data_IF_296958745570
#
_entry.id   IF_296958745570
#
_cell.length_a   1.000
_cell.length_b   1.000
_cell.length_c   1.000
_cell.angle_alpha   90.00
_cell.angle_beta   90.00
_cell.angle_gamma   90.00
#
_symmetry.space_group_name_H-M   'P 1'
#
loop_
_entity.id
_entity.type
_entity.pdbx_description
1 polymer ?
#
# COMPACT_ATOMS: atom_id res chain seq x y z
N UNK A 1 42.76 -81.53 -28.49
CA UNK A 1 42.33 -80.02 -28.80
C UNK A 1 41.09 -78.94 -28.19
N UNK A 2 41.30 -78.23 -27.31
CA UNK A 2 40.78 -77.88 -26.64
C UNK A 2 40.50 -76.39 -27.32
N UNK A 3 38.79 -76.11 -26.91
CA UNK A 3 38.75 -74.32 -27.92
C UNK A 3 39.02 -73.08 -26.11
N UNK A 4 39.82 -71.92 -27.08
CA UNK A 4 40.01 -71.45 -26.01
C UNK A 4 38.72 -70.27 -25.67
N UNK A 5 38.06 -69.86 -24.68
CA UNK A 5 37.32 -68.91 -24.57
C UNK A 5 37.95 -67.32 -24.19
N UNK A 6 37.25 -66.70 -25.34
CA UNK A 6 37.78 -65.42 -25.54
C UNK A 6 36.75 -64.82 -24.25
N UNK A 7 37.06 -64.14 -23.40
CA UNK A 7 36.23 -63.28 -22.41
C UNK A 7 36.07 -61.68 -23.38
N UNK A 8 35.03 -61.14 -23.65
CA UNK A 8 34.79 -60.02 -23.80
C UNK A 8 34.22 -58.86 -22.87
N UNK A 9 35.43 -58.27 -22.42
CA UNK A 9 35.15 -57.09 -21.20
C UNK A 9 34.34 -55.80 -21.51
N UNK A 10 33.22 -55.89 -21.22
CA UNK A 10 32.22 -54.47 -21.46
C UNK A 10 32.49 -53.80 -20.39
N UNK A 11 32.90 -52.72 -20.80
CA UNK A 11 33.35 -51.61 -19.76
C UNK A 11 32.02 -50.17 -19.91
N UNK A 12 31.14 -50.49 -18.98
CA UNK A 12 29.93 -49.28 -18.72
C UNK A 12 30.56 -48.61 -18.16
N UNK A 13 30.63 -47.47 -19.04
CA UNK A 13 30.81 -45.78 -18.98
C UNK A 13 29.63 -45.20 -18.38
N UNK A 14 29.81 -45.17 -16.71
CA UNK A 14 28.23 -44.46 -16.18
C UNK A 14 28.88 -43.27 -15.99
N UNK A 15 28.04 -41.99 -17.77
CA UNK A 15 27.82 -40.45 -17.86
C UNK A 15 26.98 -40.28 -16.27
N UNK A 16 27.66 -39.84 -15.43
CA UNK A 16 26.82 -38.73 -13.85
C UNK A 16 26.87 -37.52 -14.96
N UNK A 17 25.51 -37.15 -15.26
CA UNK A 17 24.95 -36.32 -15.82
C UNK A 17 24.68 -35.49 -14.33
N UNK A 18 26.24 -34.13 -13.67
CA UNK A 18 25.36 -33.46 -13.24
C UNK A 18 23.93 -32.31 -12.97
N UNK A 19 23.05 -33.06 -12.84
CA UNK A 19 21.36 -31.70 -13.17
C UNK A 19 21.99 -31.05 -12.35
N UNK A 20 22.71 -29.55 -12.58
CA UNK A 20 22.47 -28.44 -12.18
C UNK A 20 21.32 -27.73 -12.33
N UNK A 21 20.38 -28.17 -11.22
CA UNK A 21 19.36 -27.26 -10.74
C UNK A 21 19.46 -25.78 -10.29
N UNK A 22 19.53 -25.28 -11.20
CA UNK A 22 19.43 -23.58 -10.93
C UNK A 22 18.32 -23.26 -10.33
N UNK A 23 18.98 -23.04 -8.93
CA UNK A 23 17.55 -22.35 -7.75
C UNK A 23 17.79 -21.41 -8.04
N UNK A 24 16.40 -20.53 -8.58
CA UNK A 24 16.54 -19.16 -8.89
C UNK A 24 16.66 -18.59 -6.91
N UNK A 25 17.13 -18.24 -6.70
CA UNK A 25 17.24 -17.70 -5.07
C UNK A 25 16.04 -16.46 -5.39
N UNK A 26 14.92 -16.71 -4.99
CA UNK A 26 13.97 -15.87 -4.74
C UNK A 26 14.57 -14.57 -3.98
N UNK A 27 14.96 -13.73 -3.88
CA UNK A 27 15.77 -12.92 -3.17
C UNK A 27 14.30 -12.76 -2.05
N UNK A 28 14.65 -13.37 -0.38
CA UNK A 28 14.13 -12.90 0.60
C UNK A 28 13.05 -11.77 0.87
N UNK A 29 11.93 -11.86 0.88
CA UNK A 29 11.44 -10.65 0.57
C UNK A 29 12.14 -9.21 2.35
N UNK A 30 12.08 -8.17 1.60
CA UNK A 30 12.53 -7.54 2.52
C UNK A 30 11.72 -7.43 4.17
N UNK A 31 12.41 -7.69 5.50
CA UNK A 31 11.95 -7.52 6.23
C UNK A 31 11.59 -5.75 6.72
N UNK A 32 10.47 -5.84 7.08
CA UNK A 32 10.07 -4.58 7.78
C UNK A 32 10.57 -4.41 9.74
N UNK A 33 11.39 -3.60 9.66
CA UNK A 33 11.87 -3.30 11.03
C UNK A 33 11.77 -1.99 11.72
N UNK A 34 11.29 -1.33 13.16
CA UNK A 34 11.86 -0.51 13.68
C UNK A 34 13.34 0.05 13.10
N UNK A 35 13.85 1.02 13.50
CA UNK A 35 15.50 1.07 13.28
C UNK A 35 16.06 1.42 14.46
N UNK A 36 17.25 1.65 15.14
CA UNK A 36 17.65 1.48 16.43
C UNK A 36 16.90 2.85 17.09
N UNK A 37 16.43 3.97 16.68
CA UNK A 37 15.85 4.87 17.30
C UNK A 37 14.24 4.90 17.73
N UNK A 38 13.91 3.43 17.12
CA UNK A 38 12.40 2.98 17.38
C UNK A 38 11.62 3.81 16.53
N UNK A 39 12.07 4.58 15.23
CA UNK A 39 11.31 4.61 14.14
C UNK A 39 11.13 4.12 12.97
N UNK A 40 9.85 4.21 12.27
CA UNK A 40 9.93 3.78 11.04
C UNK A 40 8.85 4.91 9.88
N UNK A 41 9.31 4.96 8.95
CA UNK A 41 8.67 5.81 8.04
C UNK A 41 8.34 5.44 6.74
N UNK A 42 7.08 5.73 6.68
CA UNK A 42 6.27 5.16 5.63
C UNK A 42 5.96 6.40 4.68
N UNK A 43 6.22 6.15 3.32
CA UNK A 43 5.64 7.08 2.45
C UNK A 43 4.51 6.78 1.55
N UNK A 44 3.30 7.82 1.65
CA UNK A 44 2.40 6.99 0.86
C UNK A 44 2.28 7.92 -0.48
N UNK A 45 2.29 7.52 -1.57
CA UNK A 45 1.80 7.86 -2.71
C UNK A 45 0.41 7.40 -3.38
N UNK A 46 -0.13 8.05 -4.40
CA UNK A 46 -1.62 8.05 -4.41
C UNK A 46 -1.63 8.62 -6.03
N UNK A 47 -3.04 7.99 -6.72
CA UNK A 47 -3.20 8.91 -7.91
C UNK A 47 -2.05 9.49 -9.01
N UNK A 48 -1.01 8.66 -9.59
CA UNK A 48 -0.46 8.80 -10.02
C UNK A 48 -0.32 9.06 -11.42
N UNK A 49 -1.75 8.00 -11.47
CA UNK A 49 -2.68 8.29 -13.22
C UNK A 49 -1.39 8.12 -14.36
N UNK A 50 -0.75 7.35 -14.71
CA UNK A 50 0.63 7.32 -15.13
C UNK A 50 0.40 6.81 -16.64
N UNK A 51 0.06 7.64 -17.52
CA UNK A 51 0.30 7.69 -19.15
C UNK A 51 0.96 7.43 -19.71
N UNK A 52 1.24 5.97 -20.13
CA UNK A 52 2.73 5.66 -20.80
C UNK A 52 2.73 6.58 -21.88
N UNK A 53 4.14 7.13 -22.16
CA UNK A 53 4.15 7.92 -23.18
C UNK A 53 4.02 9.37 -23.09
N UNK A 54 3.46 9.67 -22.02
CA UNK A 54 2.86 11.05 -22.19
C UNK A 54 3.40 11.99 -21.61
N UNK A 55 4.56 12.78 -21.72
CA UNK A 55 5.70 13.61 -20.96
C UNK A 55 5.02 14.35 -19.62
N UNK A 56 3.54 14.44 -19.63
CA UNK A 56 2.84 14.89 -18.49
C UNK A 56 2.86 14.09 -17.18
N UNK A 57 3.33 12.81 -17.62
CA UNK A 57 3.84 11.99 -16.94
C UNK A 57 4.96 11.95 -15.78
N UNK A 58 6.06 12.09 -16.35
CA UNK A 58 7.31 12.81 -15.83
C UNK A 58 7.78 13.38 -14.80
N UNK A 59 6.45 14.57 -14.34
CA UNK A 59 6.51 15.42 -13.51
C UNK A 59 6.10 14.58 -12.32
N UNK A 60 5.49 13.35 -12.40
CA UNK A 60 5.33 12.35 -11.52
C UNK A 60 6.52 11.76 -10.63
N UNK A 61 7.51 11.45 -12.09
CA UNK A 61 8.64 10.28 -11.61
C UNK A 61 9.51 11.37 -11.20
N UNK A 62 9.86 12.94 -11.33
CA UNK A 62 10.32 13.71 -10.99
C UNK A 62 10.42 14.19 -9.86
N UNK A 63 8.70 14.32 -8.77
CA UNK A 63 8.24 14.35 -7.90
C UNK A 63 8.65 13.33 -6.75
N UNK A 64 8.28 12.07 -7.26
CA UNK A 64 8.36 11.21 -6.56
C UNK A 64 9.85 10.86 -6.66
N UNK A 65 10.89 10.94 -7.30
CA UNK A 65 12.47 11.18 -6.74
C UNK A 65 13.18 12.14 -5.78
N UNK A 66 12.22 13.35 -5.83
CA UNK A 66 12.61 14.04 -4.92
C UNK A 66 11.85 13.74 -3.46
N UNK A 67 10.75 13.26 -3.49
CA UNK A 67 10.42 13.00 -2.12
C UNK A 67 11.25 11.61 -1.41
N UNK A 68 11.42 10.77 -2.09
CA UNK A 68 12.13 9.49 -2.09
C UNK A 68 13.88 9.75 -1.19
N UNK A 69 14.49 10.47 -2.17
CA UNK A 69 15.82 11.25 -1.77
C UNK A 69 16.13 12.39 -0.46
N UNK A 70 15.08 12.68 -0.09
CA UNK A 70 14.78 13.78 1.03
C UNK A 70 14.06 12.78 2.35
N UNK A 71 13.12 11.75 1.90
CA UNK A 71 12.34 11.31 3.48
C UNK A 71 13.24 9.80 3.06
N UNK A 72 13.88 9.37 2.11
CA UNK A 72 14.56 8.37 2.88
C UNK A 72 13.52 7.28 3.76
N UNK A 73 12.78 6.92 2.85
CA UNK A 73 11.31 6.05 3.69
C UNK A 73 12.23 4.11 4.21
N UNK A 74 11.60 3.95 5.26
CA UNK A 74 11.53 2.32 5.24
C UNK A 74 10.40 1.69 4.40
N UNK A 75 9.30 2.38 3.95
CA UNK A 75 8.96 1.96 3.67
C UNK A 75 8.05 2.66 2.36
N UNK A 76 7.21 2.42 0.97
CA UNK A 76 6.74 2.54 0.07
C UNK A 76 5.21 2.15 0.20
N UNK A 77 3.64 2.92 -0.02
CA UNK A 77 2.96 2.39 0.04
C UNK A 77 2.05 3.64 -0.90
N UNK A 78 1.80 2.22 -2.01
CA UNK A 78 0.79 3.19 -3.43
C UNK A 78 -0.65 2.84 -3.49
N UNK A 79 -1.61 3.57 -2.96
CA UNK A 79 -2.72 3.57 -2.46
C UNK A 79 -3.64 3.95 -3.81
N UNK A 80 -3.50 3.20 -5.15
CA UNK A 80 -3.70 3.15 -5.96
C UNK A 80 -4.18 4.59 -7.29
N UNK A 81 -4.23 3.65 -8.19
CA UNK A 81 -4.84 4.70 -9.28
C UNK A 81 -3.39 5.03 -10.12
N UNK A 82 -2.28 4.31 -10.45
CA UNK A 82 -1.25 4.17 -10.64
C UNK A 82 -1.18 4.09 -12.43
N UNK A 83 -1.69 3.90 -13.17
CA UNK A 83 -1.94 3.85 -14.24
C UNK A 83 -3.32 4.17 -14.98
N UNK A 84 -3.01 4.97 -15.97
CA UNK A 84 -4.38 5.41 -16.69
C UNK A 84 -4.00 5.59 -18.41
N UNK A 85 -3.59 4.54 -18.70
CA UNK A 85 -3.42 4.53 -20.14
C UNK A 85 -3.22 2.81 -20.62
N UNK A 86 -3.07 3.14 -21.82
CA UNK A 86 -2.30 1.54 -22.21
C UNK A 86 -0.95 1.97 -23.05
N UNK A 87 -0.35 0.96 -22.80
CA UNK A 87 -0.06 -0.56 -22.41
C UNK A 87 0.07 -0.53 -21.07
N UNK A 88 -0.84 -0.88 -20.02
CA UNK A 88 -0.70 -0.50 -18.64
C UNK A 88 0.40 -1.49 -18.37
N UNK A 89 0.94 -2.23 -18.66
CA UNK A 89 2.04 -3.07 -18.39
C UNK A 89 3.63 -2.30 -18.34
N UNK A 90 3.72 -1.72 -19.11
CA UNK A 90 4.74 -0.40 -19.20
C UNK A 90 4.62 0.60 -18.33
N UNK A 91 3.24 1.25 -17.91
CA UNK A 91 2.80 2.39 -17.57
C UNK A 91 3.05 2.27 -16.01
N UNK A 92 2.76 1.04 -15.49
CA UNK A 92 3.04 0.42 -13.99
C UNK A 92 4.66 -0.22 -14.15
N UNK A 93 5.36 -0.17 -14.61
CA UNK A 93 6.86 -0.37 -14.65
C UNK A 93 7.47 0.96 -14.35
N UNK A 94 7.38 1.59 -15.40
CA UNK A 94 7.52 2.95 -15.32
C UNK A 94 7.52 4.31 -14.15
N UNK A 95 5.83 3.78 -14.08
CA UNK A 95 5.44 3.91 -12.71
C UNK A 95 6.02 3.89 -11.46
N UNK A 96 6.90 2.67 -11.17
CA UNK A 96 7.45 2.43 -9.96
C UNK A 96 8.49 2.39 -10.33
N UNK A 97 9.43 2.65 -10.97
CA UNK A 97 10.72 2.74 -11.75
C UNK A 97 11.29 3.63 -10.45
N UNK A 98 11.20 5.05 -10.24
CA UNK A 98 11.60 5.40 -8.87
C UNK A 98 12.05 4.73 -7.78
N UNK A 99 11.28 3.87 -7.30
CA UNK A 99 11.55 3.21 -6.07
C UNK A 99 12.01 2.31 -6.05
N UNK A 100 12.05 1.24 -7.24
CA UNK A 100 12.72 0.15 -7.15
C UNK A 100 13.99 0.19 -7.77
N UNK A 101 14.43 1.08 -8.74
CA UNK A 101 15.51 1.81 -8.58
C UNK A 101 16.59 2.23 -7.38
N UNK A 102 15.94 3.14 -6.32
CA UNK A 102 16.24 3.13 -5.00
C UNK A 102 16.46 2.13 -3.80
N UNK A 103 15.91 0.94 -4.07
CA UNK A 103 16.28 -0.59 -3.67
C UNK A 103 14.99 -0.22 -2.30
N UNK A 104 13.81 0.46 -2.61
CA UNK A 104 12.76 0.96 -1.52
C UNK A 104 11.98 -0.03 -1.34
N UNK A 105 12.16 -1.32 -0.39
CA UNK A 105 10.81 -1.85 -0.10
C UNK A 105 9.20 -1.32 -0.32
N UNK A 106 8.04 -1.98 -1.35
CA UNK A 106 6.90 -1.16 -1.42
C UNK A 106 5.67 -2.02 -1.55
N UNK A 107 4.46 -1.89 -1.10
CA UNK A 107 3.20 -2.34 -1.21
C UNK A 107 2.09 -1.48 -2.22
N UNK A 108 1.76 -2.53 -2.63
CA UNK A 108 0.24 -1.32 -3.42
C UNK A 108 -0.89 -1.88 -3.12
N UNK A 109 -1.85 -0.90 -3.32
CA UNK A 109 -3.45 -1.53 -3.82
C UNK A 109 -3.83 -0.94 -4.88
N UNK A 110 -4.86 -1.39 -5.48
CA UNK A 110 -5.37 -0.56 -6.98
C UNK A 110 -6.48 0.31 -6.66
N UNK A 111 -6.79 1.36 -7.21
CA UNK A 111 -7.61 2.10 -7.62
C UNK A 111 -8.55 1.78 -8.23
N UNK A 112 -9.66 2.45 -8.90
CA UNK A 112 -10.81 2.01 -9.50
C UNK A 112 -10.55 2.48 -11.14
N UNK A 113 -9.19 3.05 -11.40
CA UNK A 113 -9.13 3.16 -12.86
C UNK A 113 -7.85 2.49 -13.16
N UNK A 114 -7.27 1.81 -12.43
CA UNK A 114 -5.88 0.35 -12.88
C UNK A 114 -5.93 -0.31 -13.79
N UNK A 115 -7.72 -0.71 -13.52
CA UNK A 115 -8.34 -2.07 -14.34
C UNK A 115 -8.98 -2.07 -15.59
N UNK A 116 -9.14 -0.32 -15.86
CA UNK A 116 -9.92 0.46 -17.08
C UNK A 116 -9.04 0.00 -18.49
N UNK A 117 -8.18 -0.66 -18.30
CA UNK A 117 -7.35 -0.26 -19.67
C UNK A 117 -7.20 -2.02 -20.11
N UNK A 118 -6.04 -2.67 -20.20
CA UNK A 118 -5.63 -3.66 -21.24
C UNK A 118 -5.34 -4.92 -20.32
N UNK A 119 -4.90 -4.58 -18.63
CA UNK A 119 -4.63 -5.60 -17.81
C UNK A 119 -6.26 -5.48 -16.43
N UNK A 120 -6.09 -6.93 -16.18
CA UNK A 120 -7.27 -7.13 -14.79
C UNK A 120 -6.23 -7.03 -13.61
N UNK A 121 -6.77 -6.26 -12.21
CA UNK A 121 -6.45 -6.04 -11.29
C UNK A 121 -5.33 -7.39 -10.49
N UNK A 122 -5.99 -8.80 -11.35
CA UNK A 122 -4.91 -10.21 -10.73
C UNK A 122 -3.73 -10.24 -11.69
N UNK A 123 -3.65 -9.54 -12.95
CA UNK A 123 -2.72 -9.92 -14.00
C UNK A 123 -1.49 -8.27 -13.46
N UNK A 124 -2.37 -7.59 -13.04
CA UNK A 124 -1.33 -5.82 -12.70
C UNK A 124 -0.83 -6.42 -11.49
N UNK A 125 -1.44 -7.51 -10.42
CA UNK A 125 -0.95 -7.75 -9.07
C UNK A 125 0.28 -8.98 -9.30
N UNK A 126 -0.02 -9.58 -9.93
CA UNK A 126 0.98 -10.92 -10.92
C UNK A 126 2.35 -9.78 -11.29
N UNK A 127 2.17 -9.12 -12.54
CA UNK A 127 3.27 -8.13 -12.56
C UNK A 127 3.90 -7.51 -11.54
N UNK A 128 3.55 -6.97 -10.64
CA UNK A 128 3.69 -6.00 -9.32
C UNK A 128 4.54 -6.78 -8.58
N UNK A 129 4.09 -8.28 -8.24
CA UNK A 129 4.86 -9.45 -7.51
C UNK A 129 6.08 -9.81 -8.42
N UNK A 130 6.06 -9.83 -9.25
CA UNK A 130 7.96 -10.05 -10.07
C UNK A 130 8.77 -8.61 -10.10
N UNK A 131 8.44 -7.61 -9.54
CA UNK A 131 9.05 -6.05 -9.45
C UNK A 131 10.09 -6.46 -8.27
N UNK A 132 11.48 -6.17 -8.38
CA UNK A 132 12.07 -6.20 -7.12
C UNK A 132 11.83 -5.27 -5.30
N UNK A 133 11.90 -5.59 -4.20
CA UNK A 133 11.19 -5.07 -3.58
C UNK A 133 9.49 -5.16 -2.92
N UNK A 134 8.91 -5.47 -3.92
CA UNK A 134 7.41 -5.67 -3.65
C UNK A 134 7.50 -6.62 -2.73
N UNK A 135 6.02 -5.97 -1.88
CA UNK A 135 5.42 -6.82 -0.58
C UNK A 135 3.90 -7.00 -0.72
N UNK A 136 3.34 -6.65 -2.21
CA UNK A 136 2.02 -6.61 -2.25
C UNK A 136 1.66 -8.25 -2.45
N UNK A 137 0.51 -8.58 -1.62
CA UNK A 137 0.34 -10.09 -1.47
C UNK A 137 -1.10 -9.88 -1.79
N UNK A 138 -2.10 -11.45 -1.76
CA UNK A 138 -3.72 -11.60 -1.42
C UNK A 138 -4.06 -12.21 -0.89
N UNK A 139 -5.05 -11.99 -0.14
CA UNK A 139 -6.01 -13.30 0.60
C UNK A 139 -6.46 -13.72 0.08
N UNK A 140 -6.74 -15.36 -0.58
CA UNK A 140 -7.41 -16.14 -1.26
C UNK A 140 -9.15 -16.16 -0.54
N UNK A 141 -10.10 -16.35 -1.45
CA UNK A 141 -11.21 -16.50 -1.07
C UNK A 141 -11.69 -15.29 -0.58
N UNK A 142 -11.59 -14.12 -0.48
CA UNK A 142 -12.12 -12.78 -0.08
C UNK A 142 -12.48 -11.68 -1.31
N UNK A 143 -13.34 -11.05 -1.19
CA UNK A 143 -13.56 -10.20 -2.36
C UNK A 143 -12.55 -8.76 -1.99
N UNK A 144 -12.11 -8.70 -3.78
CA UNK A 144 -10.74 -8.01 -4.13
C UNK A 144 -9.43 -8.77 -4.50
N UNK A 145 -8.13 -8.03 -4.94
CA UNK A 145 -7.89 -8.36 -5.10
C UNK A 145 -6.06 -8.41 -4.15
N UNK A 146 -5.94 -7.40 -3.63
CA UNK A 146 -4.97 -6.57 -2.77
C UNK A 146 -5.28 -6.58 -1.49
N UNK A 147 -5.93 -6.93 -0.76
CA UNK A 147 -5.97 -7.61 1.00
C UNK A 147 -4.92 -8.03 1.15
N UNK A 148 -4.44 -8.13 2.00
CA UNK A 148 -2.90 -8.29 2.90
C UNK A 148 -2.87 -7.69 4.17
N UNK A 149 -1.49 -7.94 4.59
CA UNK A 149 -1.49 -7.48 5.97
C UNK A 149 0.40 -7.09 5.43
N UNK A 150 1.09 -6.83 6.58
CA UNK A 150 2.49 -6.46 7.02
C UNK A 150 2.55 -6.12 7.63
N UNK A 151 3.71 -6.37 8.71
CA UNK A 151 4.21 -6.71 9.95
C UNK A 151 5.61 -5.84 9.83
N UNK A 152 5.64 -4.90 10.91
CA UNK A 152 6.80 -3.91 11.40
C UNK A 152 7.43 -4.73 12.32
N UNK A 153 8.82 -5.10 12.94
CA UNK A 153 9.34 -5.96 13.46
C UNK A 153 9.88 -4.78 14.60
N UNK A 154 10.20 -5.09 15.86
CA UNK A 154 10.38 -4.07 16.96
C UNK A 154 12.18 -4.00 16.70
N UNK A 155 12.59 -3.40 17.11
CA UNK A 155 13.95 -2.83 17.10
C UNK A 155 15.02 -3.59 17.65
N UNK A 156 14.25 -3.97 18.60
CA UNK A 156 15.26 -5.45 19.56
C UNK A 156 15.19 -6.57 19.38
N UNK A 157 14.03 -7.22 18.70
CA UNK A 157 13.98 -8.44 18.35
C UNK A 157 13.01 -8.97 17.37
N UNK A 158 12.47 -9.96 16.84
CA UNK A 158 11.42 -10.70 15.89
C UNK A 158 10.27 -10.57 16.13
N UNK A 159 9.74 -9.72 17.07
CA UNK A 159 7.98 -9.82 17.59
C UNK A 159 7.64 -8.52 16.55
N UNK A 160 5.98 -8.82 16.33
CA UNK A 160 5.88 -8.13 15.39
C UNK A 160 5.23 -6.71 16.59
N UNK A 161 6.14 -5.58 16.19
CA UNK A 161 5.70 -4.49 16.97
C UNK A 161 4.51 -3.16 16.43
N UNK A 162 4.22 -4.17 14.63
CA UNK A 162 3.12 -2.81 14.36
C UNK A 162 2.63 -3.51 13.13
N UNK A 163 1.24 -3.79 12.83
CA UNK A 163 0.64 -3.97 11.56
C UNK A 163 0.29 -2.74 10.73
N UNK A 164 0.31 -3.05 9.56
CA UNK A 164 0.17 -2.19 8.60
C UNK A 164 -1.61 -3.04 7.52
N UNK A 165 -2.74 -3.14 7.43
CA UNK A 165 -3.71 -3.86 6.63
C UNK A 165 -3.91 -3.02 5.34
N UNK A 166 -3.90 -3.63 4.58
CA UNK A 166 -3.98 -3.00 3.29
C UNK A 166 -4.94 -3.98 2.25
N UNK A 167 -6.25 -2.92 1.54
CA UNK A 167 -7.31 -3.71 1.43
C UNK A 167 -7.56 -2.75 -0.17
N UNK A 168 -8.02 -3.88 -0.90
CA UNK A 168 -8.71 -3.62 -1.77
C UNK A 168 -9.74 -3.06 -1.77
N UNK A 169 -10.22 -1.71 -1.67
CA UNK A 169 -11.69 -1.36 -1.83
C UNK A 169 -12.54 -1.30 -3.18
N UNK A 170 -11.61 -2.00 -4.08
CA UNK A 170 -12.84 -2.31 -4.96
C UNK A 170 -12.45 -1.67 -6.02
N UNK A 171 -13.46 -1.43 -6.96
CA UNK A 171 -13.59 -0.60 -8.22
C UNK A 171 -14.92 0.28 -8.17
N UNK A 172 -15.65 0.06 -9.06
CA UNK A 172 -17.47 0.19 -9.52
C UNK A 172 -17.93 -0.44 -9.22
N UNK A 173 -18.75 -0.35 -8.38
CA UNK A 173 -20.33 -1.12 -7.64
C UNK A 173 -20.95 -1.64 -9.21
N UNK A 174 -20.66 -3.39 -8.88
CA UNK A 174 -21.53 -3.89 -9.68
C UNK A 174 -23.53 -4.38 -9.23
N UNK A 175 -23.34 -3.39 -8.14
CA UNK A 175 -24.62 -3.39 -7.47
C UNK A 175 -25.88 -2.62 -8.21
N UNK A 176 -26.89 -2.88 -8.98
CA UNK A 176 -27.74 -2.27 -9.80
C UNK A 176 -28.10 -0.90 -9.04
N UNK A 177 -28.78 -1.26 -7.69
CA UNK A 177 -29.63 -0.67 -6.85
C UNK A 177 -28.69 0.70 -5.66
N UNK A 178 -27.34 0.11 -5.97
CA UNK A 178 -26.31 0.79 -4.69
C UNK A 178 -25.07 1.15 -6.38
N UNK A 179 -25.28 1.78 -7.19
CA UNK A 179 -24.59 2.93 -8.66
C UNK A 179 -23.44 3.85 -7.90
N UNK A 180 -22.33 3.65 -8.55
CA UNK A 180 -21.27 4.83 -8.08
C UNK A 180 -19.90 3.51 -7.42
N UNK A 181 -19.08 4.10 -7.13
CA UNK A 181 -18.17 3.13 -6.42
C UNK A 181 -18.52 2.16 -5.34
N UNK A 182 -17.49 0.98 -5.76
CA UNK A 182 -17.75 -0.13 -4.83
C UNK A 182 -17.31 -0.21 -3.37
N UNK A 183 -17.75 -1.05 -2.60
CA UNK A 183 -17.51 -1.09 -1.13
C UNK A 183 -16.19 -1.58 -0.62
N UNK A 184 -15.73 -1.75 0.30
CA UNK A 184 -14.70 -2.96 1.80
C UNK A 184 -16.41 -3.74 1.71
N UNK A 185 -16.37 -5.12 1.21
CA UNK A 185 -17.32 -5.92 1.19
C UNK A 185 -17.13 -7.24 2.51
N UNK A 186 -17.98 -7.60 3.09
CA UNK A 186 -18.19 -7.93 4.74
C UNK A 186 -17.26 -9.31 4.77
N UNK A 187 -16.57 -9.87 4.14
CA UNK A 187 -15.64 -11.04 3.75
C UNK A 187 -14.45 -10.20 3.76
N UNK A 188 -13.94 -9.06 3.04
CA UNK A 188 -13.17 -8.65 4.18
C UNK A 188 -13.00 -7.94 4.97
N UNK A 189 -13.71 -7.07 5.88
CA UNK A 189 -14.25 -6.77 7.33
C UNK A 189 -14.24 -8.22 8.03
N UNK A 190 -14.54 -9.06 7.43
CA UNK A 190 -14.58 -10.23 8.08
C UNK A 190 -12.95 -11.36 8.32
N UNK A 191 -12.54 -11.11 7.48
CA UNK A 191 -11.07 -10.97 7.01
C UNK A 191 -9.99 -10.30 8.07
N UNK A 192 -10.13 -8.67 8.14
CA UNK A 192 -9.47 -7.76 9.14
C UNK A 192 -9.99 -7.92 10.56
N UNK A 193 -11.10 -8.00 10.85
CA UNK A 193 -11.60 -8.78 12.49
C UNK A 193 -10.62 -9.90 12.66
N UNK A 194 -10.73 -10.93 11.67
CA UNK A 194 -9.93 -12.01 12.20
C UNK A 194 -8.22 -12.11 12.15
N UNK A 195 -7.69 -11.21 11.56
CA UNK A 195 -6.29 -10.82 11.56
C UNK A 195 -5.80 -10.19 12.96
N UNK A 196 -6.65 -9.15 13.23
CA UNK A 196 -6.76 -8.44 14.25
C UNK A 196 -6.87 -8.83 15.52
N UNK A 197 -7.92 -9.74 15.92
CA UNK A 197 -8.01 -10.51 16.77
C UNK A 197 -6.70 -11.56 16.93
N UNK A 198 -6.14 -12.08 16.20
CA UNK A 198 -5.16 -13.07 15.61
C UNK A 198 -3.91 -12.21 16.28
N UNK A 199 -3.24 -11.23 15.86
CA UNK A 199 -2.51 -10.13 16.18
C UNK A 199 -2.62 -9.80 17.74
N UNK A 200 -3.79 -9.35 18.49
CA UNK A 200 -4.26 -8.88 19.41
C UNK A 200 -3.99 -10.46 20.71
N UNK A 201 -4.23 -11.51 20.03
CA UNK A 201 -3.97 -12.04 21.29
C UNK A 201 -2.59 -13.06 20.87
N UNK A 202 -1.94 -12.97 20.23
CA UNK A 202 -0.43 -13.10 19.84
C UNK A 202 0.67 -11.96 20.94
N UNK A 203 -0.36 -10.61 20.84
CA UNK A 203 0.47 -9.66 21.92
C UNK A 203 -0.28 -9.77 22.86
N UNK A 204 -0.38 -10.72 24.11
CA UNK A 204 -0.82 -11.14 25.19
C UNK A 204 -2.14 -10.12 25.41
N UNK A 205 -3.09 -10.13 24.54
CA UNK A 205 -4.27 -9.92 24.38
C UNK A 205 -4.47 -8.25 24.49
N UNK A 206 -3.26 -7.64 23.89
CA UNK A 206 -3.57 -6.17 23.75
C UNK A 206 -3.52 -5.76 22.52
N UNK A 207 -4.23 -4.91 21.86
CA UNK A 207 -4.30 -4.30 19.85
C UNK A 207 -2.41 -3.69 20.19
N UNK A 208 -2.17 -4.29 18.95
CA UNK A 208 -0.84 -3.95 18.87
C UNK A 208 -1.55 -2.60 17.25
N UNK A 209 -0.20 -1.18 17.62
CA UNK A 209 -0.59 0.00 16.94
C UNK A 209 -0.63 -0.33 15.72
N UNK A 210 -1.41 -0.31 14.34
CA UNK A 210 -2.09 -0.37 13.35
C UNK A 210 -2.54 0.88 12.32
N UNK A 211 -2.22 0.84 11.02
CA UNK A 211 -2.50 1.83 10.12
C UNK A 211 -3.39 0.98 9.17
N UNK A 212 -4.36 1.44 8.45
CA UNK A 212 -4.97 1.06 7.01
C UNK A 212 -4.91 1.75 5.74
N UNK A 213 -4.74 0.72 4.90
CA UNK A 213 -4.12 1.67 3.41
C UNK A 213 -5.76 1.12 2.65
N UNK A 214 -6.17 1.60 1.71
CA UNK A 214 -6.82 1.74 0.64
C UNK A 214 -7.20 2.75 -0.42
N UNK A 215 -7.96 2.76 -1.19
CA UNK A 215 -8.04 3.80 -2.20
C UNK A 215 -9.19 4.45 -2.16
N UNK A 216 -10.23 4.31 -2.47
CA UNK A 216 -11.51 4.86 -2.24
C UNK A 216 -12.17 5.00 -0.61
N UNK A 217 -11.85 6.08 -0.53
CA UNK A 217 -12.42 6.81 1.05
C UNK A 217 -13.93 6.07 1.59
N UNK A 218 -13.73 6.00 3.06
CA UNK A 218 -14.76 5.14 3.27
C UNK A 218 -15.99 6.82 3.64
N UNK A 219 -17.30 6.58 3.75
CA UNK A 219 -18.23 6.95 4.04
C UNK A 219 -17.96 7.89 5.65
N UNK A 220 -17.40 7.52 6.47
CA UNK A 220 -16.99 7.87 7.71
C UNK A 220 -15.83 9.73 7.29
N UNK A 221 -15.52 9.81 5.92
CA UNK A 221 -14.74 10.86 5.52
C UNK A 221 -15.83 12.04 5.90
N UNK A 222 -16.81 11.89 5.29
CA UNK A 222 -18.08 12.93 4.85
C UNK A 222 -18.53 13.15 6.28
N UNK A 223 -18.96 12.06 6.66
CA UNK A 223 -19.21 12.92 8.58
C UNK A 223 -18.31 13.60 9.56
N UNK A 224 -16.92 13.04 9.36
CA UNK A 224 -16.43 13.56 10.72
C UNK A 224 -16.00 14.79 10.18
N UNK A 225 -15.92 15.27 8.75
CA UNK A 225 -15.72 17.05 8.70
C UNK A 225 -16.67 17.57 8.83
N UNK A 226 -18.27 16.90 9.52
CA UNK A 226 -19.54 17.68 9.54
C UNK A 226 -19.73 17.78 10.94
N UNK A 227 -18.98 17.24 11.81
CA UNK A 227 -19.12 17.67 12.94
C UNK A 227 -18.44 18.69 13.68
N UNK A 228 -18.99 19.43 14.47
CA UNK A 228 -18.76 20.96 14.52
C UNK A 228 -17.80 20.77 15.63
N UNK A 229 -16.65 21.04 15.31
CA UNK A 229 -15.43 20.95 16.82
C UNK A 229 -14.60 19.50 16.15
N UNK A 230 -15.15 19.05 15.12
CA UNK A 230 -13.69 17.98 14.79
C UNK A 230 -12.55 18.69 14.29
N UNK A 231 -11.09 18.21 14.79
CA UNK A 231 -10.22 18.73 13.92
C UNK A 231 -9.50 18.46 12.97
N UNK A 232 -9.30 19.37 12.03
CA UNK A 232 -9.33 18.97 10.48
C UNK A 232 -7.60 19.93 10.39
N UNK A 233 -7.06 19.16 9.20
CA UNK A 233 -5.80 19.98 8.96
C UNK A 233 -5.70 19.70 7.48
N UNK A 234 -4.98 20.43 6.71
CA UNK A 234 -4.77 20.16 4.98
C UNK A 234 -6.17 21.05 4.26
N UNK A 235 -5.91 20.52 2.91
CA UNK A 235 -6.77 21.19 1.82
C UNK A 235 -8.24 20.24 1.64
N UNK A 236 -9.57 20.93 1.46
CA UNK A 236 -10.53 20.28 1.48
C UNK A 236 -10.99 20.70 -0.19
N UNK A 237 -10.95 20.32 -1.01
CA UNK A 237 -11.82 21.46 -1.82
C UNK A 237 -13.15 20.67 -3.00
N UNK A 238 -13.27 19.55 -2.46
CA UNK A 238 -14.61 18.61 -2.26
C UNK A 238 -15.12 17.51 -1.04
N UNK A 239 -15.91 16.90 -1.25
CA UNK A 239 -16.61 15.75 -0.87
C UNK A 239 -16.43 14.36 -1.16
N UNK A 240 -15.90 13.64 0.48
CA UNK A 240 -15.50 12.19 -0.04
C UNK A 240 -15.98 11.69 -1.42
N UNK A 241 -15.86 11.30 -2.35
CA UNK A 241 -16.27 10.62 -3.44
C UNK A 241 -16.76 9.00 -3.12
N UNK A 242 -17.00 8.89 -1.74
CA UNK A 242 -16.85 7.28 -0.96
C UNK A 242 -18.22 6.84 -1.60
N UNK A 243 -17.90 5.14 -1.54
CA UNK A 243 -19.32 4.49 -1.23
C UNK A 243 -20.89 4.99 -1.19
N UNK A 244 -21.92 4.57 -1.94
CA UNK A 244 -22.99 5.44 -1.20
C UNK A 244 -23.71 4.35 -0.11
N UNK A 245 -22.98 3.13 -0.14
CA UNK A 245 -23.39 2.10 0.98
C UNK A 245 -21.90 2.16 2.14
N UNK A 246 -22.48 2.37 3.33
CA UNK A 246 -21.71 1.63 4.51
C UNK A 246 -21.59 0.37 4.72
N UNK A 247 -20.46 -0.50 4.95
CA UNK A 247 -20.34 -1.29 4.90
C UNK A 247 -19.88 -2.25 6.13
N UNK A 248 -19.61 -0.86 7.42
CA UNK A 248 -19.21 -0.84 8.01
C UNK A 248 -17.38 -1.14 9.14
N UNK A 249 -16.51 -0.99 8.22
CA UNK A 249 -15.87 -1.20 8.14
C UNK A 249 -14.89 -0.29 9.41
N UNK A 250 -14.90 1.00 9.20
CA UNK A 250 -14.81 1.75 10.60
C UNK A 250 -14.98 1.22 11.98
N UNK A 251 -16.65 1.42 11.63
CA UNK A 251 -16.77 0.14 13.08
C UNK A 251 -16.17 -0.67 13.31
N UNK A 252 -15.93 -2.14 12.79
CA UNK A 252 -14.68 -3.36 12.94
C UNK A 252 -13.92 -2.18 13.61
N UNK A 253 -13.01 -1.31 12.89
CA UNK A 253 -11.54 -1.00 13.20
C UNK A 253 -12.48 -0.39 14.63
N UNK A 254 -12.83 0.28 14.99
CA UNK A 254 -13.31 1.37 16.36
C UNK A 254 -13.11 0.04 17.24
N UNK A 255 -14.24 -1.12 17.06
CA UNK A 255 -14.22 -2.03 18.16
C UNK A 255 -12.91 -3.02 18.56
N UNK A 256 -12.06 -3.39 17.36
CA UNK A 256 -11.38 -3.64 17.20
C UNK A 256 -9.82 -3.05 17.97
N UNK A 257 -10.06 -1.66 17.72
CA UNK A 257 -9.05 -0.79 19.12
C UNK A 257 -7.36 -0.82 18.22
N UNK A 258 -7.37 -1.91 17.12
CA UNK A 258 -5.86 -1.83 16.63
C UNK A 258 -5.51 -0.59 16.02
N UNK A 259 -6.22 0.19 14.99
CA UNK A 259 -6.25 0.97 13.84
C UNK A 259 -6.09 2.70 14.16
N UNK A 260 -4.55 3.00 13.83
CA UNK A 260 -5.01 4.26 14.83
C UNK A 260 -5.59 5.40 13.76
N UNK A 261 -4.68 4.91 12.12
CA UNK A 261 -5.48 5.68 11.00
C UNK A 261 -5.61 4.76 9.92
N UNK A 262 -6.35 5.25 9.52
CA UNK A 262 -6.46 5.17 7.92
C UNK A 262 -6.48 6.06 6.74
N UNK A 263 -5.48 6.01 5.55
CA UNK A 263 -4.77 6.33 4.56
C UNK A 263 -5.11 6.04 3.26
N UNK A 264 -6.14 7.26 2.96
CA UNK A 264 -6.59 6.62 1.37
C UNK A 264 -5.79 7.79 0.23
N UNK A 265 -6.46 7.57 -0.96
CA UNK A 265 -6.20 8.67 -2.27
C UNK A 265 -7.51 8.76 -2.58
N UNK A 266 -7.97 8.90 -4.39
CA UNK A 266 -8.87 8.78 -4.98
C UNK A 266 -9.28 10.73 -5.55
N UNK A 267 -9.80 11.10 -4.66
CA UNK A 267 -10.30 12.78 -4.49
C UNK A 267 -8.82 13.71 -4.49
N UNK A 268 -8.25 13.95 -5.72
CA UNK A 268 -6.95 14.38 -6.21
C UNK A 268 -6.84 16.09 -5.64
N UNK A 269 -7.66 16.68 -5.27
CA UNK A 269 -8.08 18.13 -4.63
C UNK A 269 -8.19 18.24 -3.00
N UNK A 270 -8.44 17.11 -2.55
CA UNK A 270 -8.01 16.31 -0.98
C UNK A 270 -6.54 16.01 -0.43
N UNK A 271 -6.24 16.59 0.06
CA UNK A 271 -5.05 16.49 1.31
C UNK A 271 -5.27 16.33 2.94
N UNK A 272 -6.71 16.46 3.27
CA UNK A 272 -6.72 16.47 4.69
C UNK A 272 -6.93 15.41 5.52
N UNK A 273 -6.28 15.50 6.73
CA UNK A 273 -6.44 14.62 8.01
C UNK A 273 -7.50 15.01 8.70
N UNK A 274 -8.47 14.58 9.40
CA UNK A 274 -9.82 14.54 10.32
C UNK A 274 -9.89 13.67 11.51
N UNK A 275 -9.53 13.78 12.39
CA UNK A 275 -10.14 13.01 13.77
C UNK A 275 -11.52 12.67 13.55
N UNK A 276 -11.84 11.11 13.58
CA UNK A 276 -12.76 10.41 13.62
C UNK A 276 -13.12 9.47 15.11
N UNK A 277 -13.85 9.82 16.19
CA UNK A 277 -13.71 9.05 16.95
C UNK A 277 -12.57 8.44 17.60
N UNK A 278 -11.05 9.06 17.44
CA UNK A 278 -9.55 8.51 17.61
C UNK A 278 -8.99 7.93 16.64
N UNK A 279 -9.75 7.62 15.37
CA UNK A 279 -9.01 6.83 14.45
C UNK A 279 -8.74 8.25 13.32
N UNK A 280 -7.57 8.29 12.94
CA UNK A 280 -7.04 9.48 11.59
C UNK A 280 -7.72 9.37 10.41
N UNK A 281 -8.46 9.79 10.23
CA UNK A 281 -8.79 9.53 9.15
C UNK A 281 -8.01 10.77 7.95
N UNK A 282 -7.54 10.15 6.88
CA UNK A 282 -5.90 10.93 6.03
C UNK A 282 -6.34 10.58 4.41
N UNK A 283 -6.67 11.58 3.85
CA UNK A 283 -5.80 11.52 1.91
C UNK A 283 -4.37 11.63 2.15
N UNK A 284 -3.85 10.26 1.23
CA UNK A 284 -2.21 10.94 0.62
C UNK A 284 -3.11 12.20 0.11
N UNK A 285 -1.35 12.92 -0.84
CA UNK A 285 -1.47 14.02 -1.57
C UNK A 285 -1.53 13.15 -2.88
N UNK A 286 -2.04 13.63 -4.03
CA UNK A 286 -2.04 13.44 -5.13
C UNK A 286 -0.79 13.96 -5.91
N UNK A 287 0.16 12.46 -6.38
CA UNK A 287 1.50 12.39 -6.62
C UNK A 287 1.42 12.14 -7.92
N UNK A 288 0.61 12.34 -8.92
CA UNK A 288 0.48 12.59 -10.27
C UNK A 288 1.15 13.64 -10.76
N UNK A 289 1.09 13.66 -12.34
CA UNK A 289 1.39 14.87 -13.32
C UNK A 289 0.38 15.33 -13.88
N UNK A 290 0.56 16.39 -14.75
CA UNK A 290 -0.83 17.12 -14.99
C UNK A 290 -1.47 15.88 -16.66
N UNK A 291 -2.04 14.49 -15.60
CA UNK A 291 -2.39 13.98 -16.70
C UNK A 291 -4.18 13.35 -16.36
N UNK A 292 -4.54 14.16 -15.52
CA UNK A 292 -6.25 14.32 -14.89
C UNK A 292 -6.44 15.07 -13.79
N UNK A 293 -7.29 15.81 -13.84
CA UNK A 293 -7.82 17.37 -12.84
C UNK A 293 -6.63 16.70 -11.42
N UNK A 294 -5.80 18.53 -11.08
CA UNK A 294 -5.23 18.05 -9.72
C UNK A 294 -5.21 19.40 -9.48
N UNK A 295 -6.40 19.85 -9.24
CA UNK A 295 -6.14 21.54 -8.61
C UNK A 295 -6.23 21.51 -6.92
N UNK A 296 -5.02 21.11 -6.78
CA UNK A 296 -4.85 21.17 -5.25
C UNK A 296 -3.72 22.09 -5.46
N UNK A 297 -3.67 22.77 -3.98
CA UNK A 297 -2.65 23.99 -3.81
C UNK A 297 -1.19 23.22 -3.98
N UNK A 298 -0.67 24.11 -4.41
CA UNK A 298 0.96 24.00 -4.00
C UNK A 298 2.14 22.92 -4.89
N UNK A 299 1.54 22.16 -5.92
CA UNK A 299 1.56 20.91 -6.35
C UNK A 299 1.81 19.56 -5.89
N UNK A 300 2.06 18.80 -6.66
CA UNK A 300 1.87 17.07 -6.72
C UNK A 300 2.69 17.16 -5.01
N UNK A 301 2.68 15.79 -4.49
CA UNK A 301 3.61 15.27 -3.58
C UNK A 301 3.66 13.79 -2.94
N UNK A 302 3.46 13.70 -1.58
CA UNK A 302 3.68 12.70 -1.17
C UNK A 302 3.10 12.58 0.45
N UNK A 303 2.69 11.91 1.14
CA UNK A 303 1.68 11.94 2.69
C UNK A 303 2.99 10.92 3.39
N UNK A 304 3.79 11.62 4.23
CA UNK A 304 4.55 11.29 5.49
C UNK A 304 4.03 10.92 6.29
N UNK A 305 4.25 9.67 7.00
CA UNK A 305 4.01 8.73 8.07
C UNK A 305 4.98 8.35 8.94
N UNK A 306 5.38 8.59 10.17
CA UNK A 306 6.89 7.99 10.60
C UNK A 306 5.86 7.57 12.27
N UNK A 307 5.83 6.25 12.23
CA UNK A 307 5.44 5.75 13.71
C UNK A 307 7.02 5.66 14.43
N UNK A 308 6.19 5.28 15.71
CA UNK A 308 7.12 5.38 17.20
C UNK A 308 7.04 3.84 17.85
N UNK A 309 7.94 2.98 18.20
CA UNK A 309 8.08 1.69 18.30
C UNK A 309 7.32 1.62 20.02
N UNK A 310 6.25 1.08 20.14
CA UNK A 310 5.83 0.76 21.38
C UNK A 310 4.72 2.11 21.83
N UNK A 311 4.42 2.67 21.16
CA UNK A 311 3.85 3.96 21.14
C UNK A 311 1.90 4.13 20.14
N UNK A 312 1.41 4.67 20.60
CA UNK A 312 -0.14 4.86 19.68
C UNK A 312 0.02 6.26 19.16
N UNK A 313 1.16 6.53 19.62
CA UNK A 313 1.21 8.16 19.05
C UNK A 313 2.12 7.80 17.52
N UNK A 314 1.85 8.70 16.34
CA UNK A 314 2.26 8.66 15.13
C UNK A 314 2.64 10.28 14.61
N UNK A 315 3.55 10.85 13.46
CA UNK A 315 3.58 11.91 13.48
C UNK A 315 3.26 11.69 11.92
N UNK A 316 2.45 13.07 10.93
CA UNK A 316 1.98 13.05 9.65
C UNK A 316 2.45 14.08 9.14
N UNK A 317 3.18 14.19 8.13
CA UNK A 317 2.83 15.60 7.33
C UNK A 317 2.93 15.30 5.54
N UNK A 318 3.02 16.48 4.23
CA UNK A 318 2.92 16.34 2.97
C UNK A 318 3.95 16.84 2.97
N UNK A 319 5.10 16.25 2.13
CA UNK A 319 6.03 16.75 1.29
C UNK A 319 5.62 17.46 -0.21
N UNK A 320 5.64 18.68 -0.32
CA UNK A 320 5.44 18.63 -2.04
C UNK A 320 6.56 19.41 -2.63
N UNK A 321 6.40 20.27 -4.01
CA UNK A 321 7.77 20.11 -4.56
C UNK A 321 8.56 21.58 -3.80
N UNK A 322 9.75 21.53 -4.26
CA UNK A 322 10.91 22.86 -3.58
C UNK A 322 11.37 22.37 -2.56
N UNK A 323 11.25 20.72 -1.67
CA UNK A 323 11.83 20.87 -0.14
C UNK A 323 11.03 21.16 0.55
N UNK A 324 9.65 21.51 0.47
CA UNK A 324 8.42 21.96 1.62
C UNK A 324 8.29 20.87 2.11
N UNK A 325 7.78 21.16 3.26
CA UNK A 325 6.32 20.46 3.80
C UNK A 325 5.59 21.26 4.52
N UNK A 326 4.50 20.83 4.26
CA UNK A 326 3.39 21.04 5.15
C UNK A 326 2.37 20.50 5.92
N UNK A 327 1.62 20.73 6.35
CA UNK A 327 0.04 19.93 7.01
C UNK A 327 0.35 19.15 8.29
N UNK A 328 1.84 19.66 9.12
CA UNK A 328 2.23 18.50 9.93
C UNK A 328 1.36 18.40 11.51
N UNK A 329 1.28 16.72 11.49
CA UNK A 329 0.57 16.56 12.99
C UNK A 329 1.19 15.51 13.97
N UNK A 330 1.34 15.82 15.16
CA UNK A 330 1.15 14.73 15.97
C UNK A 330 -0.14 14.34 16.28
N UNK A 331 -0.57 12.79 15.78
CA UNK A 331 -1.49 12.01 16.12
C UNK A 331 -1.43 11.45 17.62
N UNK A 332 -2.27 11.40 18.41
CA UNK A 332 -3.85 12.55 18.29
C UNK A 332 -3.04 13.19 19.13
N UNK A 333 -1.82 13.50 19.71
CA UNK A 333 -1.53 14.67 20.69
C UNK A 333 -2.03 16.32 19.99
N UNK A 334 -2.15 16.59 18.60
CA UNK A 334 -2.81 17.94 18.33
C UNK A 334 -4.01 18.05 18.07
N UNK A 335 -4.37 16.76 18.05
CA UNK A 335 -5.98 17.11 17.94
C UNK A 335 -7.01 17.10 18.85
N UNK A 336 -6.60 16.87 20.40
CA UNK A 336 -7.04 17.40 21.39
C UNK A 336 -7.76 18.78 22.15
#
# INVERSE_FOLDING_TARGET
>A
MKPSKIFLLLAVVAIAGAFFTSQSAYAQAPTLKFNAEGKFKIVQLTDIHWKYGNPKSDIAAERMAEVLDAEKPDLMVVTGDIVFAKPAADGMKVALAPIIERGIPFAVTFGNHDDEHDLSRTQLLELVQGMKGNLSSTTEGITGVTNYTLTIKSSSSDATAAVLYIFDSNSYSANKRAKGYGWIAHDQIGWYMKQSAAFTAANSGTPLPALAFFHIPLPEYNEAVRNEGSFMIGTRKEAACSPKVNSGLATAMLDAGDVMGVFVGHDHVNDYAVDWRGILLAYGRYSGGDTVYNDIPNSNGARIIELSEGSREFKTWIRIGEGRTINHLNYPADTK
#
